data_IF_209821595974
#
_entry.id   IF_209821595974
#
_cell.length_a   1.000
_cell.length_b   1.000
_cell.length_c   1.000
_cell.angle_alpha   90.00
_cell.angle_beta   90.00
_cell.angle_gamma   90.00
#
_symmetry.space_group_name_H-M   'P 1'
#
loop_
_entity.id
_entity.type
_entity.pdbx_description
1 polymer ?
#
# COMPACT_ATOMS: atom_id res chain seq x y z
N UNK A 1 -9.90 6.37 -9.64
CA UNK A 1 -8.97 7.52 -9.00
C UNK A 1 -7.85 7.09 -8.25
N UNK A 2 -6.46 6.83 -8.81
CA UNK A 2 -5.71 6.50 -7.66
C UNK A 2 -5.34 7.50 -6.65
N UNK A 3 -4.94 6.67 -5.65
CA UNK A 3 -4.73 7.45 -4.34
C UNK A 3 -3.77 8.01 -4.06
N UNK A 4 -2.56 7.59 -4.85
CA UNK A 4 -1.03 7.60 -4.79
C UNK A 4 -0.52 8.28 -6.34
N UNK A 5 0.53 8.69 -6.21
CA UNK A 5 1.30 8.70 -7.43
C UNK A 5 2.19 7.53 -7.49
N UNK A 6 2.95 7.84 -9.27
CA UNK A 6 4.45 7.28 -9.04
C UNK A 6 5.41 7.81 -7.99
N UNK A 7 5.38 8.70 -8.32
CA UNK A 7 6.60 9.29 -7.19
C UNK A 7 6.89 8.78 -5.42
N UNK A 8 5.20 8.40 -5.29
CA UNK A 8 4.99 7.36 -3.96
C UNK A 8 5.27 5.85 -4.04
N UNK A 9 5.12 5.36 -5.04
CA UNK A 9 5.75 3.80 -5.80
C UNK A 9 7.28 3.75 -5.90
N UNK A 10 7.75 5.42 -6.25
CA UNK A 10 9.77 5.00 -6.37
C UNK A 10 9.87 5.32 -5.18
N UNK A 11 9.39 5.97 -4.02
CA UNK A 11 9.62 6.32 -2.61
C UNK A 11 9.67 4.69 -1.97
N UNK A 12 8.77 4.37 -2.42
CA UNK A 12 8.37 3.39 -1.49
C UNK A 12 9.39 1.97 -1.78
N UNK A 13 9.94 1.94 -3.35
CA UNK A 13 10.64 0.60 -4.15
C UNK A 13 12.10 0.96 -3.68
N UNK A 14 12.54 2.34 -3.20
CA UNK A 14 13.67 2.69 -3.13
C UNK A 14 14.71 3.22 -4.21
N UNK A 15 13.81 3.15 -5.76
CA UNK A 15 14.16 3.26 -7.12
C UNK A 15 13.40 4.21 -8.09
N UNK A 16 13.81 4.61 -8.85
CA UNK A 16 13.26 5.15 -10.15
C UNK A 16 12.20 3.93 -10.94
N UNK A 17 11.13 4.44 -11.52
CA UNK A 17 10.25 3.70 -12.00
C UNK A 17 11.01 3.31 -13.43
N UNK A 18 11.36 2.18 -14.05
CA UNK A 18 11.84 1.91 -15.30
C UNK A 18 10.31 2.76 -16.58
N UNK A 19 10.43 2.98 -18.03
CA UNK A 19 9.69 3.53 -18.72
C UNK A 19 8.73 2.46 -19.09
N UNK A 20 9.36 1.05 -18.75
CA UNK A 20 8.56 -0.49 -19.24
C UNK A 20 7.89 -0.73 -18.00
N UNK A 21 7.79 0.14 -17.14
CA UNK A 21 7.15 -0.41 -15.65
C UNK A 21 5.60 0.43 -15.28
N UNK A 22 4.85 0.58 -16.19
CA UNK A 22 3.59 0.54 -15.70
C UNK A 22 3.07 0.39 -14.47
N UNK A 23 2.87 1.05 -13.46
CA UNK A 23 1.86 0.95 -12.41
C UNK A 23 0.44 1.51 -12.23
N UNK A 24 -0.25 2.28 -13.18
CA UNK A 24 -1.01 3.36 -13.31
C UNK A 24 -2.21 1.99 -12.86
N UNK A 25 -2.37 0.80 -13.36
CA UNK A 25 -2.83 -0.36 -12.97
C UNK A 25 -3.58 -1.05 -11.75
N UNK A 26 -1.77 -0.85 -10.96
CA UNK A 26 -1.78 -1.69 -9.95
C UNK A 26 -1.89 -0.57 -8.40
N UNK A 27 -2.01 0.91 -9.30
CA UNK A 27 -2.18 1.97 -8.47
C UNK A 27 -3.83 1.62 -8.17
N UNK A 28 -4.96 2.11 -9.36
CA UNK A 28 -6.17 1.66 -9.55
C UNK A 28 -6.70 0.79 -8.77
N UNK A 29 -5.79 -0.27 -8.55
CA UNK A 29 -6.93 -1.57 -8.10
C UNK A 29 -6.44 -1.46 -6.41
N UNK A 30 -5.20 -1.42 -5.97
CA UNK A 30 -4.49 -0.89 -4.64
C UNK A 30 -5.53 0.15 -3.96
N UNK A 31 -5.91 1.45 -4.90
CA UNK A 31 -6.71 2.57 -4.70
C UNK A 31 -7.79 1.86 -4.43
N UNK A 32 -8.56 1.53 -5.34
CA UNK A 32 -10.21 0.49 -5.06
C UNK A 32 -9.99 -0.58 -3.50
N UNK A 33 -9.23 -1.30 -3.47
CA UNK A 33 -9.12 -2.30 -1.83
C UNK A 33 -8.77 -0.65 -0.70
N UNK A 34 -8.31 -0.18 -1.17
CA UNK A 34 -7.68 0.45 0.15
C UNK A 34 -9.79 1.56 0.21
N UNK A 35 -10.09 2.03 -0.46
CA UNK A 35 -11.57 2.39 -0.76
C UNK A 35 -11.98 1.49 0.14
N UNK A 36 -12.25 0.15 -0.65
CA UNK A 36 -13.56 -0.67 0.16
C UNK A 36 -12.55 -1.22 1.66
N UNK A 37 -11.98 -1.08 1.59
CA UNK A 37 -11.14 -1.23 3.37
C UNK A 37 -11.91 0.07 4.00
N UNK A 38 -11.60 1.13 4.04
CA UNK A 38 -11.99 2.41 4.36
C UNK A 38 -13.59 2.89 4.86
N UNK A 39 -14.14 2.38 3.40
CA UNK A 39 -15.96 2.31 3.65
C UNK A 39 -16.10 3.72 2.68
N UNK A 40 -15.22 4.56 2.22
CA UNK A 40 -15.41 5.91 1.45
C UNK A 40 -14.01 6.03 0.57
N UNK A 41 -13.87 7.01 -0.29
CA UNK A 41 -13.20 7.59 -0.80
C UNK A 41 -12.25 9.21 0.19
N UNK A 42 -11.50 8.95 0.64
CA UNK A 42 -10.41 10.30 1.23
C UNK A 42 -10.66 11.39 0.14
N UNK A 43 -10.82 12.38 0.49
CA UNK A 43 -10.43 13.25 -0.07
C UNK A 43 -10.74 15.07 0.97
N UNK A 44 -9.07 15.21 1.17
CA UNK A 44 -7.77 14.94 0.45
C UNK A 44 -7.72 13.90 1.13
N UNK A 45 -6.59 13.22 0.18
CA UNK A 45 -5.82 12.08 0.87
C UNK A 45 -4.81 12.07 1.98
N UNK A 46 -4.85 11.49 2.97
CA UNK A 46 -4.05 11.19 3.65
C UNK A 46 -2.84 11.09 3.45
N UNK A 47 -1.48 11.43 3.61
CA UNK A 47 0.35 10.62 3.26
C UNK A 47 0.08 9.28 3.88
N UNK A 48 -0.77 9.15 5.02
CA UNK A 48 -0.46 7.45 5.49
C UNK A 48 -1.25 6.61 4.45
N UNK A 49 -2.05 7.31 3.88
CA UNK A 49 -2.68 6.38 3.38
C UNK A 49 -2.40 6.27 2.03
N UNK A 50 -1.79 7.49 1.08
CA UNK A 50 -0.59 7.33 -0.36
C UNK A 50 0.04 5.87 0.09
N UNK A 51 1.00 6.33 0.96
CA UNK A 51 1.77 5.52 1.48
C UNK A 51 1.71 4.16 1.43
N UNK A 52 0.01 3.91 2.15
CA UNK A 52 0.19 2.20 1.97
C UNK A 52 -0.64 1.99 0.53
N UNK A 53 -1.21 2.74 -0.26
CA UNK A 53 -0.94 2.68 -1.52
C UNK A 53 0.18 1.82 -2.38
N UNK A 54 0.94 3.34 -2.31
CA UNK A 54 2.42 2.51 -2.66
C UNK A 54 3.13 1.11 -2.20
N UNK A 55 3.08 0.92 -0.75
CA UNK A 55 3.72 0.11 -0.42
C UNK A 55 3.38 -0.94 -0.87
N UNK A 56 1.80 -0.93 -1.32
CA UNK A 56 1.00 -2.11 -2.17
C UNK A 56 1.49 -2.52 -3.28
N UNK A 57 1.90 -1.69 -3.83
CA UNK A 57 2.26 -1.75 -5.80
C UNK A 57 3.93 -2.09 -5.54
N UNK A 58 4.75 -1.52 -4.67
CA UNK A 58 5.90 -1.79 -4.47
C UNK A 58 6.08 -3.45 -3.85
N UNK A 59 5.26 -3.49 -3.18
CA UNK A 59 5.07 -5.21 -2.67
C UNK A 59 4.68 -6.01 -3.94
N UNK A 60 3.93 -5.74 -4.86
CA UNK A 60 3.59 -6.65 -6.11
C UNK A 60 4.74 -6.25 -7.65
N UNK A 61 5.61 -5.53 -7.18
CA UNK A 61 6.53 -5.33 -8.17
C UNK A 61 7.44 -6.38 -7.42
N UNK A 62 7.75 -6.00 -6.25
CA UNK A 62 9.14 -7.00 -5.12
C UNK A 62 8.68 -8.04 -5.54
N UNK A 63 7.60 -8.69 -5.60
CA UNK A 63 7.38 -10.55 -5.48
C UNK A 63 7.83 -11.28 -6.38
N UNK A 64 8.76 -12.40 -6.27
CA UNK A 64 9.36 -12.93 -7.35
C UNK A 64 8.08 -13.44 -7.58
N UNK A 65 8.19 -13.54 -9.35
CA UNK A 65 7.42 -14.71 -10.19
C UNK A 65 7.44 -16.11 -9.75
N UNK A 66 7.79 -16.83 -8.51
CA UNK A 66 7.79 -18.28 -8.06
C UNK A 66 6.48 -18.85 -8.38
N UNK A 67 6.90 -19.67 -9.49
CA UNK A 67 5.62 -20.62 -10.25
C UNK A 67 5.44 -21.54 -8.94
N UNK A 68 4.05 -22.08 -8.71
CA UNK A 68 3.69 -22.82 -7.55
C UNK A 68 4.36 -24.18 -7.71
N UNK A 69 5.38 -24.33 -8.79
CA UNK A 69 6.21 -25.66 -8.07
C UNK A 69 7.40 -25.21 -7.53
N UNK A 70 8.02 -24.43 -7.81
CA UNK A 70 9.06 -24.23 -6.17
C UNK A 70 9.00 -23.80 -5.00
N UNK A 71 7.50 -23.69 -4.62
CA UNK A 71 6.83 -23.55 -3.68
C UNK A 71 7.02 -25.06 -2.62
N UNK A 72 6.66 -25.58 -3.21
CA UNK A 72 6.27 -26.73 -2.66
C UNK A 72 7.68 -28.10 -2.54
N UNK A 73 9.02 -27.54 -3.38
CA UNK A 73 9.90 -28.10 -3.44
C UNK A 73 10.69 -27.90 -2.59
N UNK A 74 11.05 -26.56 -2.23
CA UNK A 74 11.82 -25.89 -1.37
C UNK A 74 11.58 -25.69 0.22
N UNK A 75 10.77 -26.13 0.60
CA UNK A 75 10.31 -26.02 1.86
C UNK A 75 10.66 -24.50 2.66
N UNK A 76 10.33 -23.72 1.76
CA UNK A 76 10.84 -22.22 1.72
C UNK A 76 9.79 -21.65 2.78
N UNK A 77 10.52 -21.70 4.50
CA UNK A 77 9.99 -21.23 5.41
C UNK A 77 11.56 -19.90 4.93
N UNK A 78 11.18 -19.15 4.18
CA UNK A 78 11.92 -18.39 4.53
C UNK A 78 11.55 -17.03 5.81
N UNK A 79 12.30 -17.44 6.94
CA UNK A 79 12.57 -16.50 7.81
C UNK A 79 12.55 -15.23 7.19
N UNK A 80 11.91 -14.42 6.65
CA UNK A 80 11.96 -13.06 6.95
C UNK A 80 11.90 -12.14 8.14
N UNK A 81 12.36 -12.57 9.16
CA UNK A 81 12.17 -11.75 10.09
C UNK A 81 12.08 -10.15 10.22
N UNK A 82 11.27 -9.93 9.33
CA UNK A 82 10.91 -8.60 9.61
C UNK A 82 9.27 -8.11 9.09
N UNK A 83 8.76 -9.06 8.81
CA UNK A 83 7.53 -8.56 8.99
C UNK A 83 6.12 -10.44 9.69
N UNK A 84 5.23 -9.90 10.45
CA UNK A 84 4.18 -10.98 10.33
C UNK A 84 3.43 -10.55 9.18
N UNK A 85 4.07 -11.19 8.53
CA UNK A 85 3.06 -11.56 7.13
C UNK A 85 3.00 -13.16 6.76
N UNK A 86 1.83 -13.68 7.98
CA UNK A 86 1.19 -15.14 7.49
C UNK A 86 0.61 -14.63 6.27
N UNK A 87 1.00 -14.99 5.13
CA UNK A 87 0.29 -15.33 3.59
C UNK A 87 -0.68 -16.21 3.41
N UNK A 88 -1.85 -16.17 4.00
CA UNK A 88 -2.89 -17.12 3.98
C UNK A 88 -3.03 -17.31 2.84
N UNK A 89 -3.41 -18.76 2.90
CA UNK A 89 -3.53 -19.55 1.51
C UNK A 89 -4.34 -19.22 0.40
N UNK A 90 -5.14 -17.85 0.79
CA UNK A 90 -5.88 -16.72 0.03
C UNK A 90 -5.29 -16.21 -1.14
N UNK A 91 -4.16 -16.17 -0.81
CA UNK A 91 -2.78 -15.13 -1.96
C UNK A 91 -2.37 -16.23 -2.80
N UNK A 92 -3.04 -17.63 -3.22
CA UNK A 92 -2.17 -18.29 -3.98
C UNK A 92 -2.50 -18.14 -5.65
N UNK A 93 -3.19 -17.24 -5.69
CA UNK A 93 -3.56 -16.71 -7.47
C UNK A 93 -3.72 -15.61 -7.76
N UNK A 94 -3.97 -14.49 -7.08
CA UNK A 94 -3.74 -12.69 -7.17
C UNK A 94 -2.60 -12.75 -7.48
N UNK A 95 -2.22 -12.30 -9.14
CA UNK A 95 -1.22 -11.47 -9.32
C UNK A 95 -1.35 -9.75 -9.07
N UNK A 96 -2.60 -9.74 -8.50
CA UNK A 96 -3.01 -8.14 -8.13
C UNK A 96 -1.96 -7.58 -6.46
N UNK A 97 -2.73 -6.16 -6.56
CA UNK A 97 -1.76 -5.72 -5.12
C UNK A 97 -2.80 -6.61 -3.93
N UNK A 98 -2.73 -6.81 -2.68
CA UNK A 98 -3.15 -7.35 -1.46
C UNK A 98 -3.18 -6.84 -0.25
N UNK A 99 -4.09 -6.35 0.56
CA UNK A 99 -3.96 -5.65 2.13
C UNK A 99 -3.62 -6.33 2.75
N UNK A 100 -2.03 -6.87 3.37
CA UNK A 100 -2.11 -7.16 4.49
C UNK A 100 -2.25 -6.97 5.74
N UNK A 101 -1.84 -7.72 6.85
CA UNK A 101 -2.53 -7.37 8.19
C UNK A 101 -2.00 -6.22 8.83
N UNK A 102 -0.92 -6.32 8.26
CA UNK A 102 0.01 -5.16 8.51
C UNK A 102 -0.36 -3.54 8.13
N UNK A 103 -0.52 -3.58 7.01
CA UNK A 103 -1.65 -2.30 5.58
C UNK A 103 -2.52 -2.04 6.58
N UNK A 104 -3.47 -3.25 7.04
CA UNK A 104 -4.92 -3.12 7.51
C UNK A 104 -4.79 -2.16 8.74
N UNK A 105 -3.76 -2.54 9.71
CA UNK A 105 -3.58 -1.90 11.13
C UNK A 105 -3.43 -0.53 10.77
N UNK A 106 -2.26 -0.22 9.94
CA UNK A 106 -2.00 1.08 9.66
C UNK A 106 -3.52 2.21 9.00
N UNK A 107 -4.44 1.88 8.24
CA UNK A 107 -5.50 1.77 7.46
C UNK A 107 -6.54 2.22 8.72
N UNK A 108 -6.57 1.56 9.77
CA UNK A 108 -7.36 1.57 10.98
C UNK A 108 -7.89 2.69 11.52
N UNK A 109 -7.04 3.60 11.10
CA UNK A 109 -7.36 4.88 12.17
C UNK A 109 -8.35 5.77 10.99
N UNK A 110 -8.35 5.69 9.72
CA UNK A 110 -9.10 6.21 8.57
C UNK A 110 -10.21 5.59 8.50
N UNK A 111 -10.43 4.30 9.02
CA UNK A 111 -11.71 3.71 8.25
C UNK A 111 -12.88 4.47 9.19
N UNK A 112 -14.08 4.01 8.25
CA UNK A 112 -15.21 5.10 8.87
C UNK A 112 -15.84 4.37 9.55
N UNK A 113 -15.74 4.38 10.91
CA UNK A 113 -16.32 3.25 12.04
C UNK A 113 -15.46 2.83 12.93
N UNK A 114 -14.00 3.26 13.17
CA UNK A 114 -13.09 3.21 13.96
C UNK A 114 -12.86 5.08 14.57
N UNK A 115 -13.48 4.58 15.75
CA UNK A 115 -13.03 5.93 16.61
C UNK A 115 -11.64 6.30 16.80
N UNK A 116 -11.24 6.81 15.96
CA UNK A 116 -9.78 7.63 16.43
C UNK A 116 -10.26 8.87 15.44
N UNK A 117 -9.90 10.36 16.68
CA UNK A 117 -9.57 11.84 16.26
C UNK A 117 -8.36 11.64 15.87
N UNK A 118 -7.80 12.31 14.26
CA UNK A 118 -6.72 12.95 14.11
C UNK A 118 -7.18 14.13 14.89
N UNK A 119 -6.57 15.08 15.53
CA UNK A 119 -6.37 16.43 15.65
C UNK A 119 -5.15 16.84 14.77
N UNK A 120 -5.59 17.54 13.23
CA UNK A 120 -4.52 18.13 12.41
C UNK A 120 -4.41 19.47 13.15
N UNK A 121 -3.08 19.85 13.72
CA UNK A 121 -3.01 21.30 13.94
C UNK A 121 -2.13 21.89 12.63
N UNK A 122 -3.64 22.94 12.17
CA UNK A 122 -2.69 23.53 11.06
C UNK A 122 -2.41 24.85 11.57
N UNK A 123 -1.04 24.69 10.81
CA UNK A 123 0.00 25.90 11.46
C UNK A 123 -0.21 26.84 10.70
N UNK A 124 -0.92 27.86 11.72
CA UNK A 124 -0.87 29.63 10.78
C UNK A 124 0.17 30.19 10.12
N UNK A 125 -0.77 30.36 8.61
CA UNK A 125 0.46 31.22 7.59
C UNK A 125 0.48 32.52 7.92
N UNK A 126 1.38 32.39 7.55
CA UNK A 126 2.72 33.90 8.42
C UNK A 126 2.26 34.76 6.83
N UNK A 127 1.22 35.50 7.13
CA UNK A 127 1.64 36.88 5.99
C UNK A 127 2.45 37.49 6.38
N UNK A 128 3.85 37.53 5.88
CA UNK A 128 4.98 38.93 5.57
C UNK A 128 4.08 40.26 4.88
N UNK A 129 3.31 40.65 5.60
CA UNK A 129 3.03 42.18 4.84
C UNK A 129 4.89 43.12 4.53
N UNK A 130 4.87 43.48 3.55
CA UNK A 130 5.52 44.97 3.05
C UNK A 130 5.07 46.10 3.42
#
# INVERSE_FOLDING_TARGET
MALASDADVEAALGRVLTEAEDVSTLLETASDLVCGYLGYTPDPVPDPVARVVADMVAAVMVKPSTTTADYQASGYNVSREFANVRVGVESQTSTGPWLTAALRMRLRPFRRGGRTAFSIDLAPEVEEGS
#
